data_IF_797079146571
#
_entry.id   IF_797079146571
#
_cell.length_a   1.000
_cell.length_b   1.000
_cell.length_c   1.000
_cell.angle_alpha   90.00
_cell.angle_beta   90.00
_cell.angle_gamma   90.00
#
_symmetry.space_group_name_H-M   'P 1'
#
loop_
_entity.id
_entity.type
_entity.pdbx_description
1 polymer ?
#
# COMPACT_ATOMS: atom_id res chain seq x y z
N UNK A 1 5.07 22.06 -12.41
CA UNK A 1 4.46 20.43 -12.89
C UNK A 1 5.03 19.85 -11.72
N UNK A 2 4.35 19.32 -10.51
CA UNK A 2 4.85 18.21 -9.91
C UNK A 2 5.40 16.58 -10.39
N UNK A 3 6.55 17.05 -9.91
CA UNK A 3 7.13 15.10 -10.56
C UNK A 3 6.64 14.03 -9.89
N UNK A 4 5.83 13.34 -10.44
CA UNK A 4 4.87 12.24 -9.94
C UNK A 4 5.99 11.66 -9.23
N UNK A 5 6.33 11.81 -7.68
CA UNK A 5 6.85 10.57 -7.35
C UNK A 5 6.63 9.10 -7.61
N UNK A 6 7.47 8.81 -7.78
CA UNK A 6 7.23 7.26 -7.98
C UNK A 6 7.24 6.35 -6.89
N UNK A 7 6.13 5.78 -6.17
CA UNK A 7 6.05 5.43 -5.08
C UNK A 7 6.77 3.86 -4.87
N UNK A 8 7.36 3.29 -4.20
CA UNK A 8 7.88 2.22 -3.59
C UNK A 8 6.66 1.08 -3.79
N UNK A 9 6.53 -0.45 -4.66
CA UNK A 9 5.26 -1.08 -4.77
C UNK A 9 6.06 -2.77 -4.01
N UNK A 10 5.35 -3.02 -3.17
CA UNK A 10 5.27 -4.23 -3.46
C UNK A 10 3.89 -5.15 -4.33
N UNK A 11 4.50 -5.68 -5.10
CA UNK A 11 3.40 -6.57 -6.46
C UNK A 11 3.43 -7.90 -6.22
N UNK A 12 2.11 -8.52 -6.06
CA UNK A 12 2.42 -9.88 -6.03
C UNK A 12 0.80 -10.39 -6.97
N UNK A 13 1.51 -11.60 -7.45
CA UNK A 13 0.25 -12.37 -8.42
C UNK A 13 -0.07 -13.89 -8.04
N UNK A 14 -1.56 -13.52 -8.10
CA UNK A 14 -1.93 -15.15 -7.56
C UNK A 14 -2.13 -16.69 -8.53
N UNK A 15 -1.56 -16.04 -9.85
CA UNK A 15 -1.40 -16.72 -11.07
C UNK A 15 -1.39 -16.00 -12.54
N UNK A 16 -0.93 -16.45 -13.60
CA UNK A 16 -1.21 -15.99 -14.92
C UNK A 16 -1.93 -15.11 -15.18
N UNK A 17 -2.40 -14.24 -15.58
CA UNK A 17 -3.23 -13.12 -15.81
C UNK A 17 -4.28 -13.09 -15.11
N UNK A 18 -4.20 -11.94 -14.24
CA UNK A 18 -4.93 -11.15 -12.91
C UNK A 18 -6.18 -10.77 -14.01
N UNK A 19 -7.24 -11.32 -13.04
CA UNK A 19 -8.50 -10.81 -13.62
C UNK A 19 -9.12 -9.90 -13.18
N UNK A 20 -8.76 -9.20 -11.88
CA UNK A 20 -8.84 -8.24 -10.94
C UNK A 20 -7.52 -7.82 -10.22
N UNK A 21 -7.66 -6.44 -9.54
CA UNK A 21 -6.59 -6.21 -8.86
C UNK A 21 -7.06 -5.54 -7.63
N UNK A 22 -6.16 -6.13 -6.38
CA UNK A 22 -6.70 -5.54 -4.80
C UNK A 22 -4.95 -4.73 -4.76
N UNK A 23 -5.84 -3.20 -4.40
CA UNK A 23 -4.64 -2.33 -4.50
C UNK A 23 -4.46 -1.77 -2.81
N UNK A 24 -3.74 -1.89 -1.74
CA UNK A 24 -4.30 -1.64 -0.28
C UNK A 24 -3.22 -0.76 0.23
N UNK A 25 -3.85 0.29 0.69
CA UNK A 25 -2.60 1.13 1.16
C UNK A 25 -3.07 1.28 3.13
N UNK A 26 -1.32 1.05 3.31
CA UNK A 26 -1.12 0.84 4.98
C UNK A 26 -1.71 1.97 5.57
N UNK A 27 -1.82 1.91 7.09
CA UNK A 27 -1.85 2.91 7.47
C UNK A 27 -0.89 3.80 8.10
N UNK A 28 -1.01 4.87 9.03
CA UNK A 28 -0.34 5.95 9.30
C UNK A 28 1.41 5.10 9.80
N UNK A 29 2.38 5.59 9.59
CA UNK A 29 3.76 4.64 10.33
C UNK A 29 4.48 3.33 9.93
N UNK A 30 3.15 2.47 9.34
CA UNK A 30 3.37 1.41 8.81
C UNK A 30 3.98 1.12 7.84
N UNK A 31 4.16 -0.01 6.68
CA UNK A 31 4.53 -0.13 5.36
C UNK A 31 3.70 -1.19 4.82
N UNK A 32 4.18 -1.62 3.34
CA UNK A 32 3.06 -2.48 2.13
C UNK A 32 3.54 -3.60 2.90
N UNK A 33 4.68 -3.98 3.83
CA UNK A 33 4.46 -5.46 3.62
C UNK A 33 3.71 -6.37 4.79
N UNK A 34 3.21 -5.32 5.91
CA UNK A 34 2.08 -5.35 7.11
C UNK A 34 0.76 -6.77 6.62
N UNK A 35 0.85 -6.12 5.06
CA UNK A 35 -0.60 -7.04 4.07
C UNK A 35 0.11 -8.41 3.77
N UNK A 36 1.09 -8.44 3.53
CA UNK A 36 1.70 -9.55 2.35
C UNK A 36 0.90 -10.80 2.95
N UNK A 37 0.88 -10.93 4.02
CA UNK A 37 0.27 -12.34 4.74
C UNK A 37 -1.22 -12.31 4.35
N UNK A 38 -1.80 -11.06 3.92
CA UNK A 38 -3.16 -10.69 3.40
C UNK A 38 -3.80 -12.06 2.22
N UNK A 39 -2.47 -12.12 1.21
CA UNK A 39 -2.51 -12.74 0.05
C UNK A 39 -3.19 -14.46 0.21
N UNK A 40 -2.69 -15.02 1.23
CA UNK A 40 -2.86 -16.20 1.43
C UNK A 40 -4.64 -16.31 2.19
N UNK A 41 -4.60 -15.30 3.32
CA UNK A 41 -5.80 -15.44 3.54
C UNK A 41 -7.41 -15.31 3.21
N UNK A 42 -7.48 -14.60 1.80
CA UNK A 42 -8.55 -14.08 0.85
C UNK A 42 -9.00 -15.37 0.58
N UNK A 43 -9.79 -16.31 0.44
CA UNK A 43 -10.82 -16.64 -0.63
C UNK A 43 -11.26 -15.96 -1.95
N UNK A 44 -10.39 -15.70 -2.70
CA UNK A 44 -11.30 -15.17 -4.18
C UNK A 44 -11.05 -16.33 -5.39
N UNK A 45 -11.56 -17.51 -5.10
CA UNK A 45 -11.62 -18.82 -6.22
C UNK A 45 -12.71 -17.87 -7.32
N UNK A 46 -13.65 -17.53 -6.72
CA UNK A 46 -14.87 -17.10 -7.31
C UNK A 46 -14.45 -15.80 -8.40
N UNK A 47 -12.73 -15.40 -8.02
CA UNK A 47 -12.51 -13.73 -8.84
C UNK A 47 -11.44 -14.38 -9.91
N UNK A 48 -10.80 -15.22 -9.38
CA UNK A 48 -9.92 -15.92 -10.47
C UNK A 48 -8.15 -15.34 -9.90
N UNK A 49 -7.63 -15.28 -10.51
CA UNK A 49 -6.06 -14.90 -10.27
C UNK A 49 -6.10 -13.54 -10.11
N UNK A 50 -5.77 -12.89 -9.21
CA UNK A 50 -5.55 -11.38 -9.12
C UNK A 50 -4.47 -11.09 -8.43
N UNK A 51 -4.22 -9.84 -9.12
CA UNK A 51 -2.42 -8.91 -8.49
C UNK A 51 -2.74 -8.47 -7.07
N UNK A 52 -2.28 -8.05 -6.34
CA UNK A 52 -2.05 -7.32 -5.14
C UNK A 52 -1.02 -6.28 -5.47
N UNK A 53 -1.25 -4.83 -4.88
CA UNK A 53 -0.19 -3.96 -4.73
C UNK A 53 -0.87 -3.09 -3.58
N UNK A 54 0.64 -2.95 -3.14
CA UNK A 54 1.41 -2.74 -1.65
C UNK A 54 2.10 -1.49 -1.78
N UNK A 55 1.36 -0.69 -1.88
CA UNK A 55 2.12 0.67 -2.03
C UNK A 55 2.86 1.07 -0.13
N UNK A 56 4.01 1.63 -0.70
CA UNK A 56 4.64 2.56 0.92
C UNK A 56 4.41 3.81 0.52
N UNK A 57 3.97 4.49 1.09
CA UNK A 57 3.84 5.53 1.87
C UNK A 57 5.08 6.77 1.84
N UNK A 58 5.23 7.75 1.18
CA UNK A 58 6.67 8.34 1.42
C UNK A 58 7.01 8.78 2.68
N UNK A 59 7.83 8.85 3.31
CA UNK A 59 8.35 9.53 4.61
C UNK A 59 7.84 11.06 4.70
N UNK A 60 7.19 11.19 5.64
CA UNK A 60 6.95 12.98 5.42
C UNK A 60 6.73 13.86 7.08
N UNK A 61 6.86 14.50 7.29
CA UNK A 61 6.67 15.40 8.72
C UNK A 61 5.22 15.52 8.89
N UNK A 62 5.04 14.92 9.88
CA UNK A 62 3.40 14.02 10.34
C UNK A 62 3.04 15.86 11.66
N UNK A 63 2.13 16.26 11.62
CA UNK A 63 2.14 17.86 12.50
C UNK A 63 1.44 16.90 13.34
N UNK A 64 0.36 16.31 13.66
CA UNK A 64 -0.59 15.74 14.76
C UNK A 64 0.44 14.89 15.67
N UNK A 65 1.89 14.21 14.95
CA UNK A 65 3.00 13.77 15.69
C UNK A 65 4.03 14.84 15.87
N UNK A 66 3.89 16.34 16.09
CA UNK A 66 4.95 17.18 16.75
C UNK A 66 5.95 17.21 15.25
N UNK A 67 5.58 16.87 13.94
CA UNK A 67 6.46 16.88 12.88
C UNK A 67 7.75 15.50 12.97
N UNK A 68 7.27 14.73 13.58
CA UNK A 68 8.08 13.11 13.42
C UNK A 68 8.06 12.73 11.68
N UNK A 69 9.18 12.56 11.22
CA UNK A 69 9.22 12.11 9.81
C UNK A 69 8.93 10.71 9.92
N UNK A 70 7.65 10.10 9.41
CA UNK A 70 7.52 8.69 9.02
C UNK A 70 6.51 8.39 8.31
N UNK A 71 6.53 7.18 7.38
CA UNK A 71 5.55 6.84 6.20
C UNK A 71 4.30 7.24 5.89
N UNK A 72 3.81 8.31 5.71
CA UNK A 72 2.63 9.08 6.03
C UNK A 72 1.75 9.47 4.43
N UNK A 73 0.82 9.32 3.78
CA UNK A 73 0.09 9.15 3.02
C UNK A 73 -0.26 10.95 2.32
N UNK A 74 -0.57 11.72 3.97
CA UNK A 74 -0.47 13.27 3.70
C UNK A 74 -0.23 13.61 4.93
N UNK A 75 -0.28 14.82 5.33
CA UNK A 75 -0.03 15.53 6.74
C UNK A 75 -1.42 15.82 7.40
N UNK A 76 -1.42 15.22 8.95
CA UNK A 76 -2.71 15.20 9.65
C UNK A 76 -2.64 16.70 11.19
N UNK A 77 -3.01 17.10 10.56
CA UNK A 77 -3.36 18.25 11.25
C UNK A 77 -4.72 18.66 12.61
N UNK A 78 -5.03 19.34 13.01
CA UNK A 78 -5.98 19.62 14.09
C UNK A 78 -7.06 20.32 13.48
#
# INVERSE_FOLDING_TARGET
MSESANLSLIELETGPGPRAAIVLMHGLGADGNDFVPLVDELDLGAVGPVRFVFPNAPSIPVTINGGYVMPAWYDIAP
#
